data_IF_985069138173
#
_entry.id   IF_985069138173
#
_cell.length_a   1.000
_cell.length_b   1.000
_cell.length_c   1.000
_cell.angle_alpha   90.00
_cell.angle_beta   90.00
_cell.angle_gamma   90.00
#
_symmetry.space_group_name_H-M   'P 1'
#
loop_
_entity.id
_entity.type
_entity.pdbx_description
1 polymer ?
#
# COMPACT_ATOMS: atom_id res chain seq x y z
N UNK A 1 11.85 -10.04 -13.96
CA UNK A 1 10.47 -9.93 -14.57
C UNK A 1 9.57 -10.95 -14.25
N UNK A 2 8.03 -10.79 -14.14
CA UNK A 2 7.47 -11.82 -13.34
C UNK A 2 7.32 -12.41 -14.72
N UNK A 3 6.91 -13.74 -14.85
CA UNK A 3 6.32 -14.67 -15.57
C UNK A 3 4.55 -14.15 -16.02
N UNK A 4 4.34 -13.93 -17.05
CA UNK A 4 2.97 -13.82 -17.34
C UNK A 4 1.85 -15.09 -17.12
N UNK A 5 2.52 -15.94 -17.23
CA UNK A 5 1.76 -17.08 -16.69
C UNK A 5 1.45 -17.39 -15.36
N UNK A 6 2.40 -16.98 -14.53
CA UNK A 6 1.90 -16.63 -12.69
C UNK A 6 0.83 -15.32 -12.19
N UNK A 7 0.74 -14.66 -13.14
CA UNK A 7 -0.22 -13.64 -13.11
C UNK A 7 -1.52 -14.22 -13.29
N UNK A 8 -2.48 -14.24 -12.16
CA UNK A 8 -3.85 -13.52 -11.43
C UNK A 8 -4.40 -12.64 -11.51
N UNK A 9 -5.62 -12.31 -12.55
CA UNK A 9 -6.55 -11.20 -12.04
C UNK A 9 -7.37 -11.39 -11.58
N UNK A 10 -7.79 -11.72 -10.49
CA UNK A 10 -8.87 -12.43 -9.64
C UNK A 10 -10.03 -11.45 -9.26
N UNK A 11 -9.83 -10.21 -9.67
CA UNK A 11 -11.06 -9.30 -9.51
C UNK A 11 -10.73 -8.03 -10.67
N UNK A 12 -11.96 -7.52 -11.21
CA UNK A 12 -11.60 -5.99 -12.11
C UNK A 12 -12.87 -5.30 -11.26
N UNK A 13 -12.43 -3.78 -10.99
CA UNK A 13 -14.15 -3.06 -10.62
C UNK A 13 -14.32 -2.22 -11.91
N UNK A 14 -15.63 -1.62 -11.53
CA UNK A 14 -15.85 -1.18 -12.37
C UNK A 14 -15.78 0.62 -12.28
N UNK A 15 -15.45 0.95 -13.20
CA UNK A 15 -15.02 2.88 -13.32
C UNK A 15 -16.58 3.46 -13.78
N UNK A 16 -16.19 5.17 -13.60
CA UNK A 16 -15.17 5.38 -13.96
C UNK A 16 -14.43 6.33 -12.11
N UNK A 17 -15.21 6.12 -11.38
CA UNK A 17 -14.86 6.39 -9.78
C UNK A 17 -14.14 4.86 -9.39
N UNK A 18 -13.22 5.01 -8.27
CA UNK A 18 -12.64 4.20 -7.67
C UNK A 18 -13.67 4.00 -6.45
N UNK A 19 -14.17 2.47 -6.11
CA UNK A 19 -14.95 2.47 -5.19
C UNK A 19 -14.29 2.61 -4.03
N UNK A 20 -15.46 3.06 -2.91
CA UNK A 20 -14.92 3.39 -1.52
C UNK A 20 -14.11 2.11 -0.83
N UNK A 21 -13.93 2.36 -0.08
CA UNK A 21 -13.23 0.91 0.91
C UNK A 21 -14.50 0.26 1.06
N UNK A 22 -15.41 0.46 1.92
CA UNK A 22 -16.87 -0.33 1.97
C UNK A 22 -17.23 -1.11 0.45
N UNK A 23 -17.20 -0.31 -0.29
CA UNK A 23 -17.28 -1.16 -1.55
C UNK A 23 -16.45 -2.23 -1.70
N UNK A 24 -14.99 -1.89 -1.63
CA UNK A 24 -14.15 -2.67 -2.07
C UNK A 24 -14.34 -3.95 -1.69
N UNK A 25 -14.53 -4.05 -0.25
CA UNK A 25 -14.53 -5.21 0.70
C UNK A 25 -15.53 -6.17 -0.02
N UNK A 26 -16.79 -5.53 -0.69
CA UNK A 26 -17.68 -6.58 -1.00
C UNK A 26 -17.01 -7.47 -2.55
N UNK A 27 -16.16 -6.79 -2.81
CA UNK A 27 -15.17 -7.42 -4.11
C UNK A 27 -14.27 -8.52 -3.61
N UNK A 28 -13.93 -8.20 -2.61
CA UNK A 28 -12.74 -8.99 -1.81
C UNK A 28 -13.14 -10.53 -0.96
N UNK A 29 -14.50 -10.07 -0.82
CA UNK A 29 -15.27 -10.89 -0.19
C UNK A 29 -15.02 -12.49 -0.96
N UNK A 30 -15.12 -12.43 -2.00
CA UNK A 30 -15.30 -13.85 -2.68
C UNK A 30 -13.36 -14.46 -3.03
N UNK A 31 -12.79 -13.42 -3.27
CA UNK A 31 -10.91 -13.63 -2.96
C UNK A 31 -10.70 -14.38 -1.82
N UNK A 32 -11.53 -13.59 -0.96
CA UNK A 32 -11.29 -13.86 0.80
C UNK A 32 -12.04 -15.62 1.50
N UNK A 33 -13.10 -15.59 0.99
CA UNK A 33 -13.78 -17.09 0.85
C UNK A 33 -13.09 -18.19 0.18
N UNK A 34 -12.33 -18.39 -1.23
CA UNK A 34 -11.57 -18.97 -1.83
C UNK A 34 -10.28 -19.37 -1.09
N UNK A 35 -9.46 -18.01 -0.72
CA UNK A 35 -8.04 -18.08 0.40
C UNK A 35 -8.42 -19.00 1.93
N UNK A 36 -9.98 -19.38 2.31
CA UNK A 36 -9.55 -19.45 3.60
C UNK A 36 -10.27 -20.88 3.04
N UNK A 37 -11.24 -21.75 1.96
CA UNK A 37 -11.22 -23.02 1.27
C UNK A 37 -9.77 -23.40 1.07
N UNK A 38 -8.70 -22.62 0.34
CA UNK A 38 -7.38 -23.04 -0.11
C UNK A 38 -6.64 -23.34 1.16
N UNK A 39 -6.75 -22.78 2.15
CA UNK A 39 -5.85 -22.78 3.17
C UNK A 39 -5.87 -24.16 4.29
N UNK A 40 -7.81 -24.21 4.17
CA UNK A 40 -8.22 -25.06 5.38
C UNK A 40 -8.41 -26.99 4.26
N UNK A 41 -8.71 -26.76 3.49
CA UNK A 41 -9.26 -27.93 2.77
C UNK A 41 -8.06 -28.26 1.53
N UNK A 42 -7.44 -27.09 0.88
CA UNK A 42 -6.76 -27.40 -0.39
C UNK A 42 -7.67 -27.72 -1.49
N UNK A 43 -6.65 -27.71 -2.49
CA UNK A 43 -7.52 -28.46 -3.93
C UNK A 43 -6.58 -29.67 -4.39
N UNK A 44 -7.21 -30.77 -4.97
CA UNK A 44 -6.48 -31.56 -5.51
C UNK A 44 -6.53 -31.36 -7.13
N UNK A 45 -5.01 -31.23 -6.86
CA UNK A 45 -4.26 -30.75 -8.72
C UNK A 45 -4.00 -31.88 -9.49
N UNK A 46 -3.93 -32.36 -10.62
CA UNK A 46 -3.79 -33.57 -10.94
C UNK A 46 -2.53 -32.45 -12.41
N UNK A 47 -1.02 -33.68 -12.39
CA UNK A 47 -0.25 -33.13 -12.96
C UNK A 47 0.47 -34.43 -13.32
N UNK A 48 0.88 -34.47 -15.29
CA UNK A 48 1.34 -35.69 -15.94
C UNK A 48 2.21 -36.27 -14.69
N UNK A 49 3.14 -35.60 -13.84
CA UNK A 49 3.95 -36.62 -12.72
C UNK A 49 2.71 -37.48 -11.96
N UNK A 50 2.09 -36.53 -11.46
CA UNK A 50 1.11 -37.26 -10.58
C UNK A 50 -0.19 -37.25 -10.90
N UNK A 51 -0.85 -38.03 -11.77
CA UNK A 51 -2.07 -38.66 -12.55
C UNK A 51 -3.45 -38.47 -11.62
N UNK A 52 -2.68 -39.62 -9.97
CA UNK A 52 -3.85 -39.75 -9.03
C UNK A 52 -4.44 -38.07 -8.06
N UNK A 53 -3.45 -37.08 -8.70
CA UNK A 53 -3.63 -35.53 -8.14
C UNK A 53 -2.32 -35.54 -6.78
N UNK A 54 -2.03 -34.42 -6.42
CA UNK A 54 -1.74 -33.96 -5.30
C UNK A 54 -2.43 -32.75 -4.85
N UNK A 55 -2.47 -33.13 -3.67
CA UNK A 55 -3.22 -31.65 -2.45
C UNK A 55 -2.08 -30.79 -1.99
N UNK A 56 -2.91 -29.48 -2.99
CA UNK A 56 -2.40 -28.16 -2.65
C UNK A 56 -2.74 -27.33 -1.75
N UNK A 57 -2.55 -26.72 -0.93
CA UNK A 57 -2.39 -25.89 -0.10
C UNK A 57 -2.40 -24.56 -0.55
N UNK A 58 -3.15 -23.63 -0.27
CA UNK A 58 -2.72 -21.98 -0.93
C UNK A 58 -2.71 -20.83 0.39
N UNK A 59 -2.01 -20.13 0.71
CA UNK A 59 -2.17 -19.01 1.63
C UNK A 59 -1.93 -17.71 1.33
N UNK A 60 -2.72 -16.64 1.64
CA UNK A 60 -2.02 -15.09 1.25
C UNK A 60 -0.38 -14.97 1.79
N UNK A 61 0.68 -14.66 1.16
CA UNK A 61 1.81 -14.20 1.42
C UNK A 61 1.98 -12.90 2.41
N UNK A 62 1.57 -12.15 1.00
CA UNK A 62 1.55 -10.62 1.38
C UNK A 62 0.57 -9.49 0.33
N UNK A 63 0.21 -8.57 0.58
CA UNK A 63 -0.32 -7.68 0.04
C UNK A 63 0.63 -6.58 -0.11
N UNK A 64 0.81 -5.83 -1.53
CA UNK A 64 1.61 -5.06 -1.49
C UNK A 64 0.94 -4.03 -2.68
N UNK A 65 0.75 -3.14 -2.34
CA UNK A 65 0.08 -1.56 -3.25
C UNK A 65 0.37 -0.81 -2.65
N UNK A 66 0.27 0.60 -3.35
CA UNK A 66 0.48 2.12 -2.54
C UNK A 66 -0.39 2.38 -1.49
N UNK A 67 -0.34 3.27 -0.63
CA UNK A 67 -0.32 3.30 0.66
C UNK A 67 -2.00 3.75 0.70
N UNK A 68 -2.46 4.33 -0.50
CA UNK A 68 -4.63 4.81 -0.19
C UNK A 68 -4.69 3.40 -0.32
N UNK A 69 -4.44 2.35 -1.47
CA UNK A 69 -5.23 1.03 -1.95
C UNK A 69 -4.70 0.30 -0.44
N UNK A 70 -3.89 0.07 0.16
CA UNK A 70 -3.32 -0.21 1.16
C UNK A 70 -4.37 -0.07 2.25
N UNK A 71 -4.40 1.12 2.58
CA UNK A 71 -5.50 1.81 3.51
C UNK A 71 -6.96 0.87 2.96
N UNK A 72 -7.68 1.08 1.93
CA UNK A 72 -8.85 0.38 1.99
C UNK A 72 -8.62 -0.97 1.31
N UNK A 73 -7.83 -1.34 1.21
CA UNK A 73 -7.42 -3.21 1.77
C UNK A 73 -7.45 -3.86 3.24
N UNK A 74 -6.88 -3.44 3.63
CA UNK A 74 -6.16 -3.87 4.88
C UNK A 74 -6.88 -2.77 5.99
N UNK A 75 -8.09 -1.86 5.55
CA UNK A 75 -8.78 -1.71 6.63
C UNK A 75 -7.87 -0.61 7.80
N UNK A 76 -6.83 0.04 7.36
CA UNK A 76 -6.53 0.96 8.25
C UNK A 76 -7.01 2.58 7.46
N UNK A 77 -6.39 3.31 8.63
CA UNK A 77 -6.72 5.02 8.14
C UNK A 77 -5.52 5.47 7.08
N UNK A 78 -5.34 6.29 6.45
CA UNK A 78 -4.92 6.91 6.08
C UNK A 78 -3.57 7.72 6.10
N UNK A 79 -2.61 8.34 5.66
CA UNK A 79 -1.19 9.11 6.37
C UNK A 79 -1.92 10.56 6.79
N UNK A 80 -3.38 11.03 6.21
CA UNK A 80 -3.87 12.69 7.12
C UNK A 80 -4.39 12.29 8.07
N UNK A 81 -5.05 10.85 8.64
CA UNK A 81 -5.64 10.87 10.18
C UNK A 81 -4.77 10.67 10.89
N UNK A 82 -5.45 12.32 12.02
CA UNK A 82 -4.86 12.42 13.42
C UNK A 82 -4.30 11.47 14.09
N UNK A 83 -4.97 10.66 14.63
CA UNK A 83 -4.43 9.63 15.70
C UNK A 83 -4.07 8.56 15.45
N UNK A 84 -4.16 7.84 14.02
CA UNK A 84 -3.72 6.58 13.45
C UNK A 84 -3.02 7.15 11.84
N UNK A 85 -1.88 7.61 11.56
CA UNK A 85 -1.59 7.95 10.48
C UNK A 85 -0.98 6.55 9.38
N UNK A 86 -0.02 5.91 10.79
CA UNK A 86 0.96 5.03 10.63
C UNK A 86 0.33 3.62 10.38
N UNK A 87 0.66 2.88 9.22
CA UNK A 87 -0.01 1.37 9.44
C UNK A 87 0.63 0.23 10.62
N UNK A 88 2.15 0.95 10.82
CA UNK A 88 3.01 -0.13 11.41
C UNK A 88 3.01 0.15 13.13
N UNK A 89 2.39 1.19 13.66
CA UNK A 89 2.91 2.20 14.63
C UNK A 89 1.67 2.66 15.26
N UNK A 90 1.77 3.04 16.48
CA UNK A 90 0.64 3.98 16.89
C UNK A 90 1.33 5.31 17.17
N UNK A 91 1.89 6.15 16.24
CA UNK A 91 2.15 7.35 16.39
C UNK A 91 1.32 8.47 15.89
N UNK A 92 0.97 9.05 16.54
CA UNK A 92 -0.32 10.08 15.83
C UNK A 92 0.01 11.48 15.28
N UNK A 93 -0.42 11.94 13.94
CA UNK A 93 -0.26 12.55 13.15
C UNK A 93 0.86 13.62 13.34
N UNK A 94 0.71 14.59 14.61
CA UNK A 94 1.64 15.75 15.29
C UNK A 94 3.03 15.66 15.53
N UNK A 95 3.06 13.61 15.73
CA UNK A 95 4.37 13.66 15.94
C UNK A 95 5.23 12.53 15.35
N UNK A 96 4.81 12.37 13.78
CA UNK A 96 4.99 11.71 12.92
C UNK A 96 6.36 11.99 12.70
N UNK A 97 7.06 13.02 12.77
CA UNK A 97 8.41 13.65 12.60
C UNK A 97 9.17 14.06 13.79
N UNK A 98 8.46 13.59 15.19
CA UNK A 98 9.50 13.55 16.16
C UNK A 98 10.51 12.84 16.34
N UNK A 99 11.63 13.29 16.69
CA UNK A 99 12.82 11.88 17.28
C UNK A 99 12.10 10.85 17.63
N UNK A 100 11.27 10.45 18.56
CA UNK A 100 10.61 9.36 19.11
C UNK A 100 10.41 8.82 17.71
N UNK A 101 9.33 9.42 16.73
CA UNK A 101 9.10 8.40 15.65
C UNK A 101 9.88 8.27 14.43
N UNK A 102 11.14 8.81 14.13
CA UNK A 102 12.45 8.81 13.01
C UNK A 102 13.15 7.77 14.01
N UNK A 103 13.45 7.55 15.75
CA UNK A 103 14.08 6.40 15.98
C UNK A 103 12.81 5.04 16.08
N UNK A 104 11.91 4.80 15.69
CA UNK A 104 11.06 3.63 15.83
C UNK A 104 10.75 3.66 17.66
N UNK A 105 10.24 4.89 18.12
CA UNK A 105 10.17 4.47 19.74
C UNK A 105 8.87 4.76 19.97
N UNK A 106 7.73 4.60 18.92
CA UNK A 106 6.21 3.97 19.39
C UNK A 106 6.17 2.36 19.26
N UNK A 107 5.27 2.17 19.84
CA UNK A 107 4.57 0.51 20.00
C UNK A 107 4.26 0.49 18.58
N UNK A 108 5.03 -0.48 18.65
CA UNK A 108 4.49 -1.47 17.00
C UNK A 108 2.81 -2.00 17.53
N UNK A 109 1.71 -1.26 15.65
CA UNK A 109 0.39 -2.23 15.96
C UNK A 109 0.37 -3.83 16.06
N UNK A 110 -0.35 -4.51 16.46
CA UNK A 110 -0.78 -5.98 17.22
C UNK A 110 -1.79 -6.01 16.27
N UNK A 111 -1.64 -7.36 15.45
CA UNK A 111 -2.47 -7.99 14.12
C UNK A 111 -3.73 -8.15 14.73
N UNK A 112 -3.88 -9.09 15.89
CA UNK A 112 -4.92 -9.57 16.95
C UNK A 112 -5.90 -8.27 17.51
N UNK A 113 -5.03 -7.08 17.76
CA UNK A 113 -6.14 -6.07 18.50
C UNK A 113 -6.73 -5.54 16.64
N UNK A 114 -5.64 -5.05 15.67
CA UNK A 114 -6.34 -4.63 14.87
C UNK A 114 -7.45 -5.37 13.73
N UNK A 115 -7.70 -6.96 13.93
CA UNK A 115 -8.31 -7.86 13.74
C UNK A 115 -9.53 -7.47 14.38
N UNK A 116 -9.26 -7.82 16.07
CA UNK A 116 -10.37 -7.44 16.99
C UNK A 116 -11.16 -6.34 16.51
N UNK A 117 -10.28 -5.29 16.22
CA UNK A 117 -11.12 -3.58 16.10
C UNK A 117 -11.95 -3.95 14.74
N UNK A 118 -11.37 -5.11 13.74
CA UNK A 118 -12.11 -4.68 12.44
C UNK A 118 -13.46 -5.38 12.45
N UNK A 119 -13.73 -5.98 13.54
CA UNK A 119 -14.83 -7.38 13.86
C UNK A 119 -15.87 -6.10 14.54
N UNK A 120 -15.13 -5.46 15.86
CA UNK A 120 -15.96 -4.90 16.20
C UNK A 120 -16.69 -3.42 15.02
N UNK A 121 -15.87 -3.12 14.36
CA UNK A 121 -16.21 -2.10 13.06
C UNK A 121 -17.39 -2.67 12.68
N UNK A 122 -17.35 -3.57 12.21
CA UNK A 122 -18.05 -4.80 11.21
C UNK A 122 -19.61 -4.79 11.84
N UNK A 123 -19.50 -4.64 13.47
CA UNK A 123 -20.52 -4.99 14.22
C UNK A 123 -21.22 -3.90 14.85
N UNK A 124 -21.30 -2.77 14.69
CA UNK A 124 -21.74 -1.65 14.35
C UNK A 124 -23.01 -0.90 13.34
N UNK A 125 -23.67 -0.73 13.99
CA UNK A 125 -24.92 -0.99 13.65
C UNK A 125 -25.45 0.45 12.43
N UNK A 126 -24.64 1.94 13.28
CA UNK A 126 -25.37 2.88 12.41
C UNK A 126 -23.67 3.63 11.89
N UNK A 127 -23.77 4.01 10.50
CA UNK A 127 -22.27 4.70 10.44
C UNK A 127 -22.16 6.20 11.05
N UNK A 128 -22.61 6.38 11.91
CA UNK A 128 -22.23 7.94 12.81
C UNK A 128 -21.26 6.94 13.77
N UNK A 129 -21.76 5.25 14.33
CA UNK A 129 -20.79 4.58 15.32
C UNK A 129 -19.72 4.46 14.41
N UNK A 130 -19.77 3.75 13.28
CA UNK A 130 -18.46 3.66 12.34
C UNK A 130 -17.34 5.02 12.51
N UNK A 131 -18.04 5.30 12.06
CA UNK A 131 -17.35 6.88 11.62
C UNK A 131 -16.64 7.40 13.18
N UNK A 132 -17.00 7.15 13.96
CA UNK A 132 -16.75 7.69 15.68
C UNK A 132 -15.45 6.71 16.20
N UNK A 133 -16.07 5.49 15.55
CA UNK A 133 -14.53 3.75 16.04
C UNK A 133 -13.80 4.71 14.88
N UNK A 134 -13.78 5.11 13.43
CA UNK A 134 -12.85 5.25 12.60
C UNK A 134 -12.08 6.39 12.79
N UNK A 135 -12.26 7.50 13.54
CA UNK A 135 -11.65 8.62 14.36
C UNK A 135 -11.12 8.17 15.29
N UNK A 136 -11.33 7.55 15.83
CA UNK A 136 -10.84 6.80 17.24
C UNK A 136 -10.02 6.41 16.87
N UNK A 137 -9.77 4.74 16.44
CA UNK A 137 -8.88 3.72 16.04
C UNK A 137 -8.17 3.86 14.80
N UNK A 138 -9.07 4.76 14.13
CA UNK A 138 -8.54 4.41 12.51
C UNK A 138 -8.34 3.25 11.67
N UNK A 139 -9.28 2.14 12.26
CA UNK A 139 -9.47 0.99 11.77
C UNK A 139 -10.51 0.93 11.12
N UNK A 140 -10.88 -0.17 10.27
CA UNK A 140 -12.30 -0.05 9.39
C UNK A 140 -12.42 -1.45 8.72
N UNK A 141 -13.43 -2.59 8.68
CA UNK A 141 -13.94 -3.37 8.39
C UNK A 141 -12.85 -4.10 7.11
N UNK A 142 -12.04 -5.27 7.05
CA UNK A 142 -11.26 -5.46 6.36
C UNK A 142 -11.71 -7.14 5.46
N UNK A 143 -12.19 -7.68 4.97
CA UNK A 143 -12.27 -8.75 4.56
C UNK A 143 -10.96 -9.81 5.23
N UNK A 144 -9.83 -9.41 4.30
CA UNK A 144 -8.51 -10.00 5.00
C UNK A 144 -8.64 -10.44 6.61
N UNK A 145 -9.63 -9.37 7.36
CA UNK A 145 -9.29 -9.98 9.07
C UNK A 145 -10.21 -11.69 9.35
N UNK A 146 -10.54 -12.16 8.26
CA UNK A 146 -10.84 -13.62 8.70
C UNK A 146 -10.03 -14.44 7.76
N UNK A 147 -9.04 -14.07 7.57
CA UNK A 147 -7.67 -14.97 7.33
C UNK A 147 -6.91 -15.55 9.05
N UNK A 148 -7.53 -16.46 9.82
CA UNK A 148 -6.94 -16.46 10.56
C UNK A 148 -5.45 -16.80 10.69
N UNK A 149 -4.92 -16.99 9.48
CA UNK A 149 -3.52 -17.10 9.79
C UNK A 149 -2.47 -16.01 9.03
N UNK A 150 -3.42 -15.17 8.74
CA UNK A 150 -2.68 -13.43 8.01
C UNK A 150 -2.40 -12.28 9.27
N UNK A 151 -1.00 -12.08 9.32
CA UNK A 151 -1.09 -10.93 10.15
C UNK A 151 -1.19 -9.63 9.38
N UNK A 152 -1.85 -8.93 9.53
CA UNK A 152 -2.54 -7.68 8.72
C UNK A 152 -1.34 -6.79 8.83
N UNK A 153 -1.04 -6.67 9.72
CA UNK A 153 -0.15 -5.01 10.37
C UNK A 153 1.19 -5.76 9.39
N UNK A 154 1.53 -7.05 9.85
CA UNK A 154 3.24 -7.10 9.32
C UNK A 154 3.07 -7.47 8.29
N UNK A 155 2.20 -8.54 7.07
CA UNK A 155 2.35 -8.39 5.81
C UNK A 155 1.27 -7.65 5.07
N UNK A 156 0.98 -6.77 4.81
CA UNK A 156 0.77 -5.28 4.63
C UNK A 156 2.10 -4.81 4.19
N UNK A 157 2.71 -4.91 2.95
CA UNK A 157 3.70 -4.47 3.09
C UNK A 157 3.80 -2.78 2.17
N UNK A 158 4.74 -2.68 2.84
CA UNK A 158 5.05 -1.30 2.14
C UNK A 158 5.59 -1.03 0.77
N UNK A 159 4.64 -1.02 -0.53
CA UNK A 159 5.07 -0.73 -2.03
C UNK A 159 6.60 0.19 -2.12
N UNK A 160 7.87 -0.56 -2.09
CA UNK A 160 8.99 0.42 -1.99
C UNK A 160 8.95 1.08 -3.24
N UNK A 161 8.20 0.94 -4.54
CA UNK A 161 8.41 1.83 -6.29
C UNK A 161 7.50 2.72 -5.54
N UNK A 162 5.92 2.98 -4.44
CA UNK A 162 5.59 4.52 -4.99
C UNK A 162 6.10 4.92 -3.97
N UNK A 163 6.38 4.29 -2.34
CA UNK A 163 7.05 4.91 -1.18
C UNK A 163 8.37 4.88 -1.25
N UNK A 164 8.96 4.71 -1.55
CA UNK A 164 10.73 4.82 -1.50
C UNK A 164 11.36 5.21 -2.63
N UNK A 165 10.52 4.96 -3.89
CA UNK A 165 11.46 5.04 -5.53
C UNK A 165 10.90 6.67 -5.65
N UNK A 166 9.22 6.43 -5.96
CA UNK A 166 8.67 7.68 -6.52
C UNK A 166 8.32 8.61 -5.29
N UNK A 167 7.73 8.37 -4.12
CA UNK A 167 7.89 9.53 -2.74
C UNK A 167 9.04 10.53 -2.67
N UNK A 168 10.05 9.60 -2.47
CA UNK A 168 11.21 10.30 -1.73
C UNK A 168 11.98 10.91 -3.01
N UNK A 169 11.96 10.81 -4.22
CA UNK A 169 12.45 11.14 -5.70
C UNK A 169 11.76 12.11 -5.75
N UNK A 170 10.27 12.23 -5.96
CA UNK A 170 9.59 13.58 -6.18
C UNK A 170 9.84 14.22 -5.16
N UNK A 171 10.15 14.22 -3.78
CA UNK A 171 9.57 15.26 -2.46
C UNK A 171 11.00 15.64 -2.69
N UNK A 172 12.05 15.05 -2.26
CA UNK A 172 13.15 15.70 -2.66
C UNK A 172 13.72 16.48 -3.50
N UNK A 173 13.44 16.03 -5.11
CA UNK A 173 13.32 17.02 -6.16
C UNK A 173 12.72 18.16 -6.24
N UNK A 174 11.14 17.87 -5.77
CA UNK A 174 10.38 18.64 -6.47
C UNK A 174 10.26 19.68 -5.11
N UNK A 175 9.85 19.19 -4.00
CA UNK A 175 9.56 20.01 -2.68
C UNK A 175 10.45 20.79 -2.01
N UNK A 176 11.75 19.96 -2.08
CA UNK A 176 13.02 20.59 -1.46
C UNK A 176 13.72 21.09 -2.29
N UNK A 177 13.88 20.34 -3.21
CA UNK A 177 15.15 21.33 -3.69
C UNK A 177 14.39 22.23 -5.00
N UNK A 178 13.28 22.22 -5.65
CA UNK A 178 13.11 23.11 -6.57
C UNK A 178 11.80 23.72 -5.87
N UNK A 179 10.87 24.15 -4.96
CA UNK A 179 10.13 24.79 -4.29
C UNK A 179 11.23 25.29 -2.97
N UNK A 180 12.05 25.27 -2.35
CA UNK A 180 12.44 26.12 -1.59
C UNK A 180 13.55 26.12 -2.31
N UNK A 181 13.83 26.35 -3.50
CA UNK A 181 15.27 27.25 -4.50
C UNK A 181 16.51 27.09 -3.54
N UNK A 182 16.24 25.32 -3.66
CA UNK A 182 18.15 24.98 -3.25
C UNK A 182 18.47 24.75 -4.79
N UNK A 183 17.85 24.42 -5.57
CA UNK A 183 18.41 24.29 -7.23
C UNK A 183 17.65 25.49 -7.52
N UNK A 184 18.86 26.43 -8.43
CA UNK A 184 18.36 27.08 -8.47
C UNK A 184 18.65 27.39 -10.27
N UNK A 185 17.36 28.15 -10.90
CA UNK A 185 17.22 28.10 -12.29
C UNK A 185 18.73 29.07 -12.96
N UNK A 186 18.92 28.35 -14.24
CA UNK A 186 20.24 29.15 -14.88
C UNK A 186 19.89 30.81 -14.88
N UNK A 187 20.37 31.48 -14.75
CA UNK A 187 20.43 32.86 -15.40
C UNK A 187 21.59 33.06 -16.51
N UNK A 188 21.17 34.01 -17.23
CA UNK A 188 21.67 34.72 -18.46
C UNK A 188 23.40 34.60 -18.18
N UNK A 189 24.36 34.75 -17.13
CA UNK A 189 25.35 35.24 -16.89
C UNK A 189 26.21 34.04 -16.25
N UNK A 190 25.25 33.27 -15.43
CA UNK A 190 26.23 32.21 -14.27
C UNK A 190 25.46 30.91 -14.94
N UNK A 191 26.56 30.04 -14.70
CA UNK A 191 25.96 28.47 -15.15
C UNK A 191 25.58 27.73 -13.57
N UNK A 192 23.96 27.92 -13.66
CA UNK A 192 23.76 27.33 -12.10
C UNK A 192 23.19 25.84 -12.19
N UNK A 193 22.39 25.72 -10.75
CA UNK A 193 22.89 24.20 -10.54
C UNK A 193 22.08 23.42 -11.45
N UNK A 194 20.87 24.23 -11.72
CA UNK A 194 19.63 22.74 -12.29
C UNK A 194 20.25 23.19 -13.65
N UNK A 195 21.06 24.30 -14.23
CA UNK A 195 21.45 23.99 -15.78
C UNK A 195 22.55 22.76 -15.78
N UNK A 196 23.50 22.60 -14.87
CA UNK A 196 24.42 21.37 -14.94
C UNK A 196 23.60 20.07 -14.88
N UNK A 197 22.75 20.02 -13.76
CA UNK A 197 21.98 18.94 -13.88
C UNK A 197 20.76 18.61 -15.21
N UNK A 198 20.38 19.60 -16.11
CA UNK A 198 20.00 19.19 -17.24
C UNK A 198 21.03 18.86 -18.23
N UNK A 199 21.93 19.70 -18.48
CA UNK A 199 23.27 19.26 -19.31
C UNK A 199 23.38 17.52 -19.04
N UNK A 200 23.61 17.12 -17.07
CA UNK A 200 24.18 16.02 -16.92
C UNK A 200 23.06 15.12 -17.58
N UNK A 201 21.79 14.93 -17.41
CA UNK A 201 20.55 14.02 -17.88
C UNK A 201 20.53 13.96 -19.59
N UNK A 202 21.23 15.05 -20.07
CA UNK A 202 21.09 15.22 -21.48
C UNK A 202 22.43 14.35 -21.76
N UNK A 203 23.19 13.84 -20.82
CA UNK A 203 24.39 13.19 -21.53
C UNK A 203 23.90 11.55 -20.77
N UNK A 204 23.10 11.17 -20.14
CA UNK A 204 22.86 10.17 -19.90
C UNK A 204 21.50 9.16 -20.79
N UNK A 205 22.37 8.39 -21.93
CA UNK A 205 21.45 7.64 -22.06
C UNK A 205 20.65 6.67 -21.34
N UNK A 206 19.42 6.87 -20.79
CA UNK A 206 18.71 5.47 -20.32
C UNK A 206 18.68 4.56 -21.32
N UNK A 207 19.14 3.26 -21.10
CA UNK A 207 18.22 2.22 -21.60
C UNK A 207 16.88 2.07 -21.54
N UNK A 208 16.08 2.28 -22.89
CA UNK A 208 14.51 2.09 -22.48
C UNK A 208 13.91 1.52 -21.97
N UNK A 209 14.66 0.69 -21.57
CA UNK A 209 14.64 -0.47 -20.35
C UNK A 209 14.24 -0.36 -18.91
N UNK A 210 14.67 0.61 -18.44
CA UNK A 210 15.01 0.96 -17.24
C UNK A 210 13.13 2.13 -16.47
N UNK A 211 13.09 3.04 -17.09
CA UNK A 211 11.94 4.25 -16.38
C UNK A 211 10.79 4.31 -17.15
N UNK A 212 9.55 4.09 -17.66
CA UNK A 212 8.56 4.87 -18.50
C UNK A 212 8.46 6.13 -17.83
N UNK A 213 9.35 7.52 -17.07
CA UNK A 213 8.24 8.51 -16.67
C UNK A 213 8.79 9.20 -17.79
N UNK A 214 7.57 9.22 -18.42
CA UNK A 214 6.98 10.09 -19.78
C UNK A 214 5.25 10.69 -19.06
N UNK A 215 5.64 12.02 -19.09
CA UNK A 215 4.27 13.07 -19.00
C UNK A 215 3.74 13.39 -18.07
N UNK A 216 4.48 14.22 -16.93
CA UNK A 216 3.85 15.41 -16.51
C UNK A 216 4.82 16.33 -16.77
N UNK A 217 4.45 17.59 -17.54
CA UNK A 217 4.46 18.86 -17.61
C UNK A 217 4.03 19.48 -18.57
N UNK A 218 3.08 20.17 -18.89
CA UNK A 218 2.68 20.67 -20.38
C UNK A 218 3.82 22.22 -20.33
#
# INVERSE_FOLDING_TARGET
>A
RYMTSNLLVPIVTPGPLEPTAEQLQKYLKILVDDLIKLFEEGVMIKTPRYPEGHLVLVFLLAIVCDHPAMCKVCGFADHGHSEAPCTKCHVPHHELFSEKSLCNGYEPRNSETHRARCFTWKSLKTQADRDTFFETFGVRWTEFARLSYFDLVRYTLIDPMHNTLQGIAKNQWYTQWIQKKILRALMANDGRELGLVHQFLETVCFDAHIFTLTKCLP
#
